data_IF_467156704215
#
_entry.id   IF_467156704215
#
_cell.length_a   1.000
_cell.length_b   1.000
_cell.length_c   1.000
_cell.angle_alpha   90.00
_cell.angle_beta   90.00
_cell.angle_gamma   90.00
#
_symmetry.space_group_name_H-M   'P 1'
#
loop_
_entity.id
_entity.type
_entity.pdbx_description
1 polymer ?
#
# COMPACT_ATOMS: atom_id res chain seq x y z
N UNK A 1 -0.32 -5.84 -8.95
CA UNK A 1 0.63 -4.84 -8.54
C UNK A 1 0.43 -3.73 -8.85
N UNK A 2 0.63 -2.14 -8.69
CA UNK A 2 0.69 -1.14 -9.27
C UNK A 2 1.88 -0.34 -9.45
N UNK A 3 3.01 -0.53 -8.29
CA UNK A 3 3.94 0.01 -8.96
C UNK A 3 5.46 -1.54 -8.41
N UNK A 4 6.27 -1.34 -8.78
CA UNK A 4 7.39 -2.02 -8.65
C UNK A 4 8.13 -1.71 -7.04
N UNK A 5 8.38 -2.41 -6.12
CA UNK A 5 8.71 -2.36 -4.77
C UNK A 5 10.10 -3.10 -4.71
N UNK A 6 10.96 -2.53 -4.21
CA UNK A 6 12.46 -3.01 -4.10
C UNK A 6 12.82 -3.17 -2.73
N UNK A 7 13.02 -4.10 -1.96
CA UNK A 7 13.04 -4.35 -0.60
C UNK A 7 14.22 -3.83 -0.11
N UNK A 8 14.31 -3.44 0.92
CA UNK A 8 15.02 -2.46 2.04
C UNK A 8 15.74 -3.71 3.19
N UNK A 9 14.54 -4.36 3.65
CA UNK A 9 14.65 -5.02 4.48
C UNK A 9 14.90 -6.48 4.35
N UNK A 10 15.48 -8.02 4.78
CA UNK A 10 15.77 -9.09 4.42
C UNK A 10 14.16 -9.42 4.63
N UNK A 11 13.20 -9.12 5.44
CA UNK A 11 11.51 -9.25 5.78
C UNK A 11 10.93 -8.72 4.39
N UNK A 12 11.13 -8.20 3.58
CA UNK A 12 10.18 -7.04 2.40
C UNK A 12 10.21 -8.32 1.30
N UNK A 13 9.03 -8.59 0.17
CA UNK A 13 9.22 -9.38 -0.50
C UNK A 13 9.09 -7.77 -2.12
N UNK A 14 10.49 -8.30 -2.79
CA UNK A 14 9.84 -7.69 -4.04
C UNK A 14 8.71 -8.34 -4.84
N UNK A 15 8.47 -7.22 -5.70
CA UNK A 15 7.23 -7.21 -6.18
C UNK A 15 7.31 -6.16 -7.84
N UNK A 16 7.03 -6.74 -8.74
CA UNK A 16 7.48 -6.08 -9.95
C UNK A 16 6.00 -5.54 -10.21
N UNK A 17 6.00 -4.80 -10.83
CA UNK A 17 4.86 -3.91 -11.68
C UNK A 17 4.10 -4.96 -12.72
N UNK A 18 2.69 -5.59 -12.56
CA UNK A 18 2.00 -6.80 -13.32
C UNK A 18 2.31 -7.76 -12.64
N UNK A 19 2.95 -8.14 -11.45
CA UNK A 19 3.08 -9.22 -10.73
C UNK A 19 1.50 -9.41 -10.00
N UNK A 20 1.73 -10.87 -9.56
CA UNK A 20 0.58 -11.15 -9.34
C UNK A 20 1.24 -12.10 -7.88
N UNK A 21 0.53 -11.17 -6.51
CA UNK A 21 1.02 -12.32 -5.47
C UNK A 21 -0.51 -11.94 -4.77
N UNK A 22 -0.25 -13.25 -3.69
CA UNK A 22 -1.30 -13.79 -3.02
C UNK A 22 -1.51 -12.80 -1.34
N UNK A 23 -2.76 -12.27 -1.37
CA UNK A 23 -2.52 -11.40 0.60
C UNK A 23 -2.40 -12.50 1.27
N UNK A 24 -1.74 -12.68 2.38
CA UNK A 24 -1.75 -13.54 3.09
C UNK A 24 -2.74 -12.83 4.29
N UNK A 25 -2.08 -11.62 4.60
CA UNK A 25 -2.36 -11.16 5.87
C UNK A 25 -2.43 -9.69 5.28
N UNK A 26 -3.30 -8.83 6.56
CA UNK A 26 -3.50 -7.18 5.66
C UNK A 26 -3.38 -6.55 7.78
N UNK A 27 -2.53 -5.40 7.53
CA UNK A 27 -2.37 -4.66 8.83
C UNK A 27 -2.99 -3.20 8.69
N UNK A 28 -3.53 -2.85 10.11
CA UNK A 28 -4.46 -1.34 10.09
C UNK A 28 -2.81 -0.07 9.50
N UNK A 29 -1.87 -0.63 9.64
CA UNK A 29 -0.95 0.66 9.51
C UNK A 29 -0.80 0.86 8.46
N UNK A 30 -0.75 -0.05 6.80
CA UNK A 30 -0.86 0.05 5.71
C UNK A 30 0.39 -0.55 5.07
N UNK A 31 0.43 -1.69 5.43
CA UNK A 31 0.73 -2.90 5.28
C UNK A 31 0.40 -4.01 5.01
N UNK A 32 0.95 -5.00 4.12
CA UNK A 32 0.12 -6.40 3.94
C UNK A 32 0.97 -7.50 3.59
N UNK A 33 1.09 -8.41 4.36
CA UNK A 33 1.96 -9.89 4.19
C UNK A 33 1.52 -10.26 3.03
N UNK A 34 2.30 -10.40 1.95
CA UNK A 34 1.87 -11.14 0.78
C UNK A 34 2.93 -12.35 0.12
N UNK A 35 2.37 -13.56 -0.03
CA UNK A 35 3.02 -14.36 -0.97
C UNK A 35 2.92 -14.47 -2.26
N UNK A 36 4.65 -14.84 -3.04
CA UNK A 36 4.28 -14.69 -4.14
C UNK A 36 4.39 -15.91 -4.98
N UNK A 37 3.71 -15.91 -6.14
CA UNK A 37 4.09 -17.53 -6.76
C UNK A 37 5.30 -18.74 -6.48
N UNK A 38 6.46 -18.37 -6.24
CA UNK A 38 7.77 -19.08 -5.79
C UNK A 38 7.63 -19.67 -4.16
N UNK A 39 6.30 -18.96 -3.62
CA UNK A 39 6.42 -19.16 -2.19
C UNK A 39 6.98 -18.22 -1.35
N UNK A 40 7.75 -17.27 -1.74
CA UNK A 40 8.24 -16.20 -1.28
C UNK A 40 6.94 -15.39 -0.40
N UNK A 41 7.62 -14.92 1.15
CA UNK A 41 6.63 -14.07 1.46
C UNK A 41 7.78 -12.75 2.31
N UNK A 42 6.85 -11.76 2.06
CA UNK A 42 6.97 -11.05 2.58
C UNK A 42 6.30 -9.43 3.03
N UNK A 43 6.51 -8.50 3.23
CA UNK A 43 5.48 -7.20 3.49
C UNK A 43 5.99 -6.45 2.40
N UNK A 44 4.43 -6.19 1.87
CA UNK A 44 4.70 -4.73 1.09
C UNK A 44 3.55 -3.54 1.21
N UNK A 45 3.73 -2.33 1.07
CA UNK A 45 2.74 -1.24 1.34
C UNK A 45 1.56 -2.11 0.73
N UNK A 46 0.32 -1.60 1.02
CA UNK A 46 -0.82 -1.48 0.77
C UNK A 46 -1.18 -1.00 -0.41
N UNK A 47 -0.71 0.06 -0.67
CA UNK A 47 -0.84 1.14 -1.77
C UNK A 47 -0.07 0.14 -3.21
N UNK A 48 0.86 -0.34 -3.09
CA UNK A 48 1.08 -1.19 -4.24
C UNK A 48 0.41 -2.42 -4.51
N UNK A 49 -0.24 -2.95 -4.05
CA UNK A 49 -1.73 -3.72 -4.07
C UNK A 49 -2.93 -3.36 -5.38
N UNK A 50 -3.18 -3.77 -6.10
CA UNK A 50 -4.29 -3.52 -6.99
C UNK A 50 -5.58 -4.14 -6.57
N UNK A 51 -6.57 -4.19 -5.76
CA UNK A 51 -7.91 -5.25 -5.76
C UNK A 51 -8.40 -5.56 -7.37
N UNK A 52 -7.75 -6.26 -8.02
CA UNK A 52 -8.86 -7.16 -8.69
C UNK A 52 -9.76 -7.79 -8.27
N UNK A 53 -10.68 -7.45 -7.80
CA UNK A 53 -12.33 -8.31 -7.70
C UNK A 53 -12.75 -8.06 -8.63
N UNK A 54 -12.45 -9.20 -9.56
CA UNK A 54 -13.17 -8.90 -10.75
C UNK A 54 -14.71 -9.27 -10.17
N UNK A 55 -15.86 -9.16 -11.17
CA UNK A 55 -17.14 -8.70 -11.11
C UNK A 55 -17.83 -7.25 -9.93
N UNK A 56 -18.32 -6.36 -10.51
CA UNK A 56 -19.37 -5.53 -10.18
C UNK A 56 -17.99 -4.13 -9.92
N UNK A 57 -18.25 -2.75 -10.18
CA UNK A 57 -19.52 -1.67 -10.38
C UNK A 57 -19.43 -1.26 -8.65
N UNK A 58 -18.84 0.15 -8.64
CA UNK A 58 -19.66 1.07 -7.92
C UNK A 58 -18.82 1.07 -6.69
N UNK A 59 -18.41 2.74 -6.78
CA UNK A 59 -17.70 3.35 -6.40
C UNK A 59 -16.59 4.05 -6.64
N UNK A 60 -17.36 5.06 -7.28
CA UNK A 60 -17.05 6.46 -7.33
C UNK A 60 -16.92 7.36 -6.39
N UNK A 61 -15.89 7.91 -5.78
CA UNK A 61 -15.92 9.72 -4.97
C UNK A 61 -15.45 9.03 -3.39
N UNK A 62 -14.79 9.12 -2.68
CA UNK A 62 -13.66 10.54 -2.01
C UNK A 62 -12.37 10.22 -1.49
N UNK A 63 -11.34 10.61 -2.46
CA UNK A 63 -10.13 10.97 -1.61
C UNK A 63 -10.28 12.24 -1.65
N UNK A 64 -10.05 13.08 -2.67
CA UNK A 64 -9.99 14.20 -3.11
C UNK A 64 -10.20 15.25 -1.97
N UNK A 65 -11.16 15.43 -1.52
CA UNK A 65 -11.53 15.87 -0.26
C UNK A 65 -11.13 15.81 0.92
N UNK A 66 -10.19 14.95 1.31
CA UNK A 66 -9.78 14.39 2.40
C UNK A 66 -8.50 16.20 2.62
N UNK A 67 -9.22 17.00 3.20
CA UNK A 67 -8.39 18.03 3.68
C UNK A 67 -7.41 17.86 4.32
N UNK A 68 -5.83 17.91 3.11
CA UNK A 68 -4.75 17.76 3.60
C UNK A 68 -4.71 19.13 4.67
N UNK A 69 -5.42 18.64 5.85
CA UNK A 69 -4.63 19.38 6.91
C UNK A 69 -3.06 19.00 7.83
N UNK A 70 -2.59 18.71 7.02
CA UNK A 70 -1.02 18.57 7.25
C UNK A 70 -0.97 19.80 7.34
N UNK A 71 -1.09 20.01 8.75
CA UNK A 71 -0.57 21.35 9.75
C UNK A 71 0.06 20.91 10.69
N UNK A 72 0.74 19.70 10.98
CA UNK A 72 2.13 19.72 11.80
C UNK A 72 3.04 21.15 11.33
N UNK A 73 2.84 22.17 11.78
CA UNK A 73 3.74 23.22 11.46
C UNK A 73 3.76 23.55 13.13
N UNK A 74 4.29 22.26 14.02
CA UNK A 74 4.94 23.28 15.36
C UNK A 74 6.23 24.21 14.98
N UNK A 75 6.20 25.61 15.66
CA UNK A 75 7.40 26.27 15.62
C UNK A 75 7.06 27.83 15.14
N UNK A 76 7.14 28.61 16.27
CA UNK A 76 7.78 30.08 16.11
C UNK A 76 6.90 31.14 15.02
N UNK A 77 6.27 32.30 16.26
CA UNK A 77 6.48 33.38 16.09
C UNK A 77 5.08 34.27 17.19
N UNK A 78 5.74 35.35 17.80
CA UNK A 78 5.16 36.23 18.58
C UNK A 78 4.47 35.80 20.11
N UNK A 79 4.69 36.39 21.39
CA UNK A 79 5.10 37.37 21.53
C UNK A 79 6.42 37.47 22.59
#
# INVERSE_FOLDING_TARGET
IRCAFVPTLPDELSITTGELVRVVDRFDDGWALCENGRGERGMIPQECLTETTADSAMGDTDWRNATRMSSLNLHERRF
#
